data_IF_348667906440
#
_entry.id   IF_348667906440
#
_cell.length_a   1.000
_cell.length_b   1.000
_cell.length_c   1.000
_cell.angle_alpha   90.00
_cell.angle_beta   90.00
_cell.angle_gamma   90.00
#
_symmetry.space_group_name_H-M   'P 1'
#
loop_
_entity.id
_entity.type
_entity.pdbx_description
1 polymer ?
#
# COMPACT_ATOMS: atom_id res chain seq x y z
N UNK A 1 -24.43 1.55 9.93
CA UNK A 1 -23.36 1.82 9.87
C UNK A 1 -22.12 0.71 9.65
N UNK A 2 -21.45 1.62 8.62
CA UNK A 2 -20.40 0.45 8.28
C UNK A 2 -19.35 0.69 8.87
N UNK A 3 -18.71 -0.40 9.57
CA UNK A 3 -17.25 -1.08 10.26
C UNK A 3 -16.48 -1.30 9.16
N UNK A 4 -15.30 -0.49 9.70
CA UNK A 4 -14.05 -0.95 8.79
C UNK A 4 -12.90 -1.30 9.65
N UNK A 5 -11.95 -2.10 8.95
CA UNK A 5 -10.51 -2.58 9.22
C UNK A 5 -9.25 -1.57 7.95
N UNK A 6 -8.88 -1.37 8.77
CA UNK A 6 -7.03 -0.62 7.88
C UNK A 6 -6.33 -1.71 8.28
N UNK A 7 -5.73 -2.29 7.73
CA UNK A 7 -4.40 -3.01 7.73
C UNK A 7 -3.28 -2.82 7.40
N UNK A 8 -1.88 -2.41 7.33
CA UNK A 8 -0.88 -2.15 6.11
C UNK A 8 0.60 -2.72 6.55
N UNK A 9 1.42 -2.65 6.13
CA UNK A 9 2.67 -3.13 6.40
C UNK A 9 2.91 -4.67 7.23
N UNK A 10 2.08 -5.93 6.63
CA UNK A 10 2.36 -6.94 7.58
C UNK A 10 3.73 -7.93 7.02
N UNK A 11 4.18 -8.02 6.23
CA UNK A 11 5.28 -8.32 6.04
C UNK A 11 5.88 -9.10 5.79
N UNK A 12 4.34 -10.03 5.44
CA UNK A 12 4.40 -11.82 5.16
C UNK A 12 4.34 -12.06 6.68
N UNK A 13 3.90 -11.77 7.61
CA UNK A 13 3.79 -12.39 8.99
C UNK A 13 2.70 -12.58 9.57
N UNK A 14 3.09 -14.23 9.18
CA UNK A 14 2.08 -15.45 9.34
C UNK A 14 1.39 -14.72 10.66
N UNK A 15 1.65 -14.43 11.97
CA UNK A 15 0.87 -14.56 13.69
C UNK A 15 0.19 -12.98 13.28
N UNK A 16 1.03 -12.17 12.65
CA UNK A 16 -0.59 -11.05 11.91
C UNK A 16 -1.62 -11.60 11.22
N UNK A 17 -1.28 -11.71 10.61
CA UNK A 17 -2.29 -12.56 9.15
C UNK A 17 -3.43 -13.59 10.60
N UNK A 18 -2.71 -14.41 10.85
CA UNK A 18 -3.80 -14.86 12.04
C UNK A 18 -4.50 -14.02 13.31
N UNK A 19 -4.21 -12.98 13.69
CA UNK A 19 -4.72 -12.37 14.51
C UNK A 19 -5.91 -11.26 13.70
N UNK A 20 -5.26 -10.57 12.36
CA UNK A 20 -6.28 -10.50 11.41
C UNK A 20 -7.65 -10.76 10.67
N UNK A 21 -7.32 -12.50 10.43
CA UNK A 21 -7.82 -13.28 10.26
C UNK A 21 -9.25 -13.66 11.61
N UNK A 22 -8.71 -13.54 12.77
CA UNK A 22 -9.12 -13.63 13.79
C UNK A 22 -9.97 -12.68 14.53
N UNK A 23 -9.40 -11.28 14.20
CA UNK A 23 -10.51 -10.31 14.50
C UNK A 23 -11.72 -10.08 12.96
N UNK A 24 -11.30 -10.65 11.82
CA UNK A 24 -12.27 -10.62 10.99
C UNK A 24 -13.40 -11.14 11.49
N UNK A 25 -13.16 -12.86 11.83
CA UNK A 25 -14.07 -14.05 11.87
C UNK A 25 -14.81 -13.32 13.52
N UNK A 26 -14.50 -12.67 14.22
CA UNK A 26 -14.96 -12.37 15.60
C UNK A 26 -16.02 -11.43 15.51
N UNK A 27 -15.42 -9.86 14.74
CA UNK A 27 -15.93 -8.45 14.86
C UNK A 27 -16.67 -8.56 13.84
N UNK A 28 -16.49 -9.59 12.27
CA UNK A 28 -17.16 -9.46 10.77
C UNK A 28 -17.40 -7.86 10.23
N UNK A 29 -16.05 -7.15 10.11
CA UNK A 29 -16.30 -6.09 9.61
C UNK A 29 -16.71 -5.79 8.21
N UNK A 30 -17.54 -4.47 7.76
CA UNK A 30 -18.34 -4.99 6.52
C UNK A 30 -16.98 -4.60 5.57
N UNK A 31 -15.91 -4.07 6.01
CA UNK A 31 -15.01 -3.43 4.84
C UNK A 31 -13.54 -3.84 5.77
N UNK A 32 -12.92 -4.39 4.63
CA UNK A 32 -11.33 -4.39 5.03
C UNK A 32 -10.58 -3.56 3.63
N UNK A 33 -9.73 -3.04 4.70
CA UNK A 33 -8.40 -2.05 3.26
C UNK A 33 -7.34 -2.54 3.70
N UNK A 34 -6.79 -3.28 3.31
CA UNK A 34 -4.97 -3.62 2.76
C UNK A 34 -4.12 -2.74 1.85
N UNK A 35 -2.93 -2.04 2.91
CA UNK A 35 -2.50 -0.81 2.49
C UNK A 35 -1.25 -0.51 2.08
N UNK A 36 -0.99 -2.28 1.77
CA UNK A 36 0.45 -2.35 0.99
C UNK A 36 1.41 -3.40 2.34
N UNK A 37 2.64 -3.58 1.47
CA UNK A 37 3.47 -4.02 2.56
C UNK A 37 3.10 -5.41 2.98
N UNK A 38 2.71 -6.39 1.79
CA UNK A 38 1.91 -7.39 2.94
C UNK A 38 2.54 -8.95 2.47
N UNK A 39 3.50 -8.92 1.51
CA UNK A 39 4.46 -10.13 1.36
C UNK A 39 5.61 -9.97 2.05
N UNK A 40 5.86 -11.34 2.47
CA UNK A 40 7.05 -11.39 2.72
C UNK A 40 8.41 -11.25 1.92
N UNK A 41 9.49 -10.29 2.64
CA UNK A 41 11.11 -10.33 1.95
C UNK A 41 11.14 -11.64 1.31
N UNK A 42 11.97 -11.21 -0.02
CA UNK A 42 12.16 -12.27 -0.75
C UNK A 42 13.31 -13.19 -0.17
N UNK A 43 14.07 -12.20 0.76
CA UNK A 43 15.39 -13.14 1.17
C UNK A 43 14.95 -14.25 2.80
N UNK A 44 13.50 -14.04 2.58
CA UNK A 44 13.11 -14.38 3.88
C UNK A 44 12.37 -15.59 3.47
N UNK A 45 12.56 -17.09 3.93
CA UNK A 45 11.81 -18.29 3.88
C UNK A 45 10.66 -18.25 4.78
N UNK A 46 9.03 -18.05 4.58
CA UNK A 46 8.46 -17.92 5.41
C UNK A 46 7.74 -19.63 5.51
N UNK A 47 7.71 -20.03 6.75
CA UNK A 47 7.28 -20.89 7.22
C UNK A 47 6.06 -21.49 7.68
N UNK A 48 5.04 -22.00 6.89
CA UNK A 48 3.49 -22.32 6.94
C UNK A 48 3.01 -23.76 7.17
N UNK A 49 2.89 -24.55 8.45
CA UNK A 49 2.72 -25.69 8.56
C UNK A 49 3.98 -26.52 8.62
N UNK A 50 3.97 -27.56 8.06
CA UNK A 50 5.45 -28.21 7.74
C UNK A 50 6.33 -27.97 6.51
N UNK A 51 5.82 -27.07 5.54
CA UNK A 51 6.37 -26.40 5.00
C UNK A 51 7.11 -25.61 4.63
N UNK A 52 7.89 -25.17 3.33
CA UNK A 52 8.11 -23.60 2.85
C UNK A 52 7.06 -23.19 2.41
N UNK A 53 6.85 -21.88 2.30
CA UNK A 53 6.29 -21.31 1.67
C UNK A 53 6.53 -20.81 0.34
N UNK A 54 6.50 -21.16 -0.98
CA UNK A 54 7.54 -20.41 -2.56
C UNK A 54 6.33 -19.29 -2.85
N UNK A 55 4.73 -19.63 -2.55
CA UNK A 55 4.42 -18.06 -3.17
C UNK A 55 3.15 -17.87 -2.20
N UNK A 56 3.74 -16.49 -1.39
CA UNK A 56 3.01 -16.42 -0.36
C UNK A 56 1.38 -15.81 -0.72
N UNK A 57 0.68 -15.36 -1.64
CA UNK A 57 0.11 -15.27 -2.07
C UNK A 57 -1.24 -16.26 -2.62
N UNK A 58 -0.84 -17.37 -3.05
CA UNK A 58 -1.49 -18.52 -3.89
C UNK A 58 -1.37 -19.06 -2.89
N UNK A 59 -0.23 -19.99 -1.84
CA UNK A 59 -0.17 -21.02 -1.17
C UNK A 59 -0.64 -20.80 0.40
N UNK A 60 -0.57 -18.99 0.70
CA UNK A 60 -1.08 -18.83 2.02
C UNK A 60 -2.00 -18.13 1.88
N UNK A 61 -2.33 -16.77 1.42
CA UNK A 61 -3.39 -15.86 1.44
C UNK A 61 -4.62 -16.43 0.90
N UNK A 62 -4.65 -17.08 -0.23
CA UNK A 62 -5.94 -17.36 -1.08
C UNK A 62 -6.33 -18.24 -0.42
N UNK A 63 -5.69 -19.50 0.38
CA UNK A 63 -5.65 -20.78 0.66
C UNK A 63 -7.21 -19.89 2.25
N UNK A 64 -6.21 -19.20 2.98
CA UNK A 64 -6.68 -18.39 4.04
C UNK A 64 -8.17 -17.96 3.92
N UNK A 65 -8.38 -16.91 2.77
CA UNK A 65 -9.35 -16.08 2.61
C UNK A 65 -10.35 -16.84 1.87
N UNK A 66 -10.25 -18.04 1.55
CA UNK A 66 -11.59 -18.99 1.11
C UNK A 66 -11.92 -19.89 1.79
N UNK A 67 -11.15 -20.06 3.01
CA UNK A 67 -11.29 -20.68 4.26
C UNK A 67 -12.25 -19.48 4.98
N UNK A 68 -11.71 -18.37 5.04
CA UNK A 68 -12.81 -17.51 5.65
C UNK A 68 -13.86 -17.32 4.98
N UNK A 69 -14.08 -16.83 3.83
CA UNK A 69 -14.58 -16.92 3.04
C UNK A 69 -16.14 -18.08 3.22
N UNK A 70 -15.49 -19.32 3.15
CA UNK A 70 -16.30 -20.41 3.24
C UNK A 70 -17.14 -20.51 5.15
N UNK A 71 -16.65 -19.94 5.55
CA UNK A 71 -17.04 -19.97 7.01
C UNK A 71 -17.84 -18.71 7.79
N UNK A 72 -17.33 -17.51 7.11
CA UNK A 72 -18.37 -15.79 6.94
C UNK A 72 -19.42 -16.18 6.23
N UNK A 73 -19.73 -16.69 4.95
CA UNK A 73 -20.38 -16.88 4.21
C UNK A 73 -20.87 -15.00 3.88
N UNK A 74 -22.46 -14.71 3.67
CA UNK A 74 -22.58 -13.35 3.37
C UNK A 74 -22.39 -12.06 4.35
N UNK A 75 -21.20 -12.99 5.25
CA UNK A 75 -20.53 -12.11 6.41
C UNK A 75 -19.77 -11.64 6.21
N UNK A 76 -18.62 -12.19 5.23
CA UNK A 76 -17.36 -11.67 4.20
C UNK A 76 -16.97 -10.56 3.96
N UNK A 77 -16.08 -9.92 4.59
CA UNK A 77 -15.85 -8.10 4.23
C UNK A 77 -15.62 -7.97 2.69
N UNK A 78 -16.16 -6.99 2.19
CA UNK A 78 -15.60 -6.62 0.97
C UNK A 78 -14.13 -6.49 1.33
N UNK A 79 -12.87 -6.55 0.37
CA UNK A 79 -11.65 -6.44 0.63
C UNK A 79 -11.03 -5.92 -0.35
N UNK A 80 -10.71 -4.43 -0.11
CA UNK A 80 -9.57 -3.59 -0.74
C UNK A 80 -8.39 -3.67 -0.81
N UNK A 81 -7.75 -3.68 -1.71
CA UNK A 81 -6.14 -4.31 -1.44
C UNK A 81 -4.73 -3.49 -2.35
N UNK A 82 -4.38 -2.87 -2.06
CA UNK A 82 -2.83 -2.42 -2.94
C UNK A 82 -2.05 -3.23 -2.14
N UNK A 83 -0.81 -3.04 -3.49
CA UNK A 83 0.93 -3.09 -2.88
C UNK A 83 1.47 -1.97 -2.52
N UNK A 84 2.33 -2.62 -2.14
CA UNK A 84 3.58 -1.40 -1.46
C UNK A 84 4.49 -1.53 -1.74
N UNK A 85 5.92 -0.29 -1.72
CA UNK A 85 6.80 -0.88 -1.67
C UNK A 85 7.81 -1.89 -1.42
N UNK A 86 7.90 -2.75 -0.59
CA UNK A 86 8.16 -3.65 -0.32
C UNK A 86 7.84 -5.70 -0.93
N UNK A 87 6.82 -4.98 -1.68
CA UNK A 87 5.89 -6.10 -1.97
C UNK A 87 6.60 -6.45 -4.39
N UNK A 88 7.12 -7.33 -4.46
CA UNK A 88 7.86 -7.22 -5.36
C UNK A 88 6.55 -7.29 -6.39
N UNK A 89 6.69 -6.10 -7.89
CA UNK A 89 5.80 -5.93 -8.70
C UNK A 89 5.76 -7.38 -9.82
N UNK A 90 6.30 -8.65 -9.52
CA UNK A 90 6.59 -9.64 -10.06
C UNK A 90 5.22 -10.76 -9.59
N UNK A 91 5.11 -10.62 -8.40
CA UNK A 91 3.81 -10.91 -8.16
C UNK A 91 2.64 -10.46 -7.80
N UNK A 92 2.28 -9.51 -8.57
CA UNK A 92 1.16 -8.37 -8.89
C UNK A 92 0.44 -9.32 -9.79
N UNK A 93 0.71 -10.17 -10.49
CA UNK A 93 0.13 -11.48 -11.36
C UNK A 93 -1.08 -12.12 -10.21
N UNK A 94 -0.50 -12.88 -9.29
CA UNK A 94 -1.09 -13.02 -8.16
C UNK A 94 -2.27 -12.27 -7.29
N UNK A 95 -2.41 -11.15 -7.04
CA UNK A 95 -3.00 -10.28 -6.96
C UNK A 95 -4.16 -10.02 -7.76
N UNK A 96 -4.27 -10.07 -8.74
CA UNK A 96 -4.66 -10.06 -10.00
C UNK A 96 -5.78 -11.30 -10.09
N UNK A 97 -5.32 -12.61 -9.80
CA UNK A 97 -5.68 -13.67 -10.06
C UNK A 97 -6.85 -14.10 -8.84
N UNK A 98 -6.30 -13.60 -7.89
CA UNK A 98 -6.66 -13.68 -6.35
C UNK A 98 -8.30 -12.65 -6.62
N UNK A 99 -8.08 -11.19 -7.13
CA UNK A 99 -9.26 -10.68 -7.48
C UNK A 99 -10.00 -11.36 -8.40
N UNK A 100 -9.72 -11.45 -9.09
CA UNK A 100 -10.66 -12.82 -10.19
C UNK A 100 -11.54 -14.07 -9.88
N UNK A 101 -11.04 -14.17 -8.50
CA UNK A 101 -11.85 -15.75 -7.50
C UNK A 101 -12.25 -14.86 -6.61
N UNK A 102 -12.79 -13.37 -6.74
CA UNK A 102 -13.58 -13.01 -5.89
C UNK A 102 -13.22 -12.84 -4.33
N UNK A 103 -12.01 -12.94 -3.81
CA UNK A 103 -11.59 -12.90 -2.69
C UNK A 103 -11.10 -11.51 -1.82
N UNK A 104 -10.59 -10.69 -3.14
CA UNK A 104 -10.60 -9.48 -2.62
C UNK A 104 -10.90 -8.32 -4.23
N UNK A 105 -10.83 -7.28 -3.88
CA UNK A 105 -10.38 -6.62 -5.07
C UNK A 105 -9.04 -5.01 -5.20
N UNK A 106 -8.35 -6.06 -6.33
CA UNK A 106 -6.87 -5.26 -6.36
C UNK A 106 -7.43 -3.90 -7.40
N UNK A 107 -7.05 -2.42 -6.30
CA UNK A 107 -7.68 -1.27 -6.81
C UNK A 107 -6.17 -0.59 -6.64
N UNK A 108 -4.93 -1.27 -7.27
CA UNK A 108 -4.26 -0.18 -7.48
C UNK A 108 -4.57 0.46 -9.01
N UNK A 109 -4.32 2.40 -8.65
CA UNK A 109 -5.12 3.08 -9.90
C UNK A 109 -5.86 2.88 -10.29
N UNK A 110 -7.57 2.50 -9.78
CA UNK A 110 -8.60 2.23 -10.02
C UNK A 110 -9.36 2.91 -8.94
N UNK A 111 -10.94 3.09 -9.40
CA UNK A 111 -11.87 3.25 -8.65
C UNK A 111 -12.87 2.01 -8.22
N UNK A 112 -13.45 2.24 -7.22
CA UNK A 112 -14.38 1.12 -6.92
C UNK A 112 -15.65 1.43 -6.22
N UNK A 113 -16.75 1.24 -6.23
CA UNK A 113 -18.35 1.43 -5.12
C UNK A 113 -18.23 0.63 -4.28
N UNK A 114 -18.39 1.63 -2.89
CA UNK A 114 -18.80 0.83 -1.75
C UNK A 114 -19.90 1.40 -0.97
N UNK A 115 -20.83 1.19 -0.62
CA UNK A 115 -21.52 1.56 0.61
C UNK A 115 -22.04 3.33 0.24
N UNK A 116 -22.11 3.49 -0.93
CA UNK A 116 -22.01 5.39 -1.08
C UNK A 116 -21.01 6.61 -1.18
N UNK A 117 -19.80 5.31 -1.04
CA UNK A 117 -18.60 5.85 -1.42
C UNK A 117 -17.66 5.74 -2.55
N UNK A 118 -16.59 6.23 -3.35
CA UNK A 118 -15.65 5.66 -4.09
C UNK A 118 -14.61 5.45 -3.46
N UNK A 119 -14.09 4.49 -3.93
CA UNK A 119 -12.92 4.06 -3.00
C UNK A 119 -11.54 3.96 -4.29
N UNK A 120 -10.89 5.07 -4.08
CA UNK A 120 -9.61 4.94 -4.74
C UNK A 120 -8.30 4.29 -4.38
N UNK A 121 -7.58 3.76 -5.07
CA UNK A 121 -6.44 2.76 -4.32
C UNK A 121 -4.78 3.24 -4.78
N UNK A 122 -4.07 3.58 -4.57
CA UNK A 122 -2.59 4.06 -4.72
C UNK A 122 -1.64 3.35 -4.24
N UNK A 123 -1.02 2.64 -4.80
CA UNK A 123 0.51 1.99 -4.15
C UNK A 123 1.66 3.09 -4.35
N UNK A 124 2.02 3.57 -5.40
CA UNK A 124 3.62 4.31 -5.23
C UNK A 124 3.71 5.17 -4.15
N UNK A 125 4.98 5.06 -4.33
CA UNK A 125 5.60 6.07 -3.11
C UNK A 125 6.85 7.07 -3.63
N UNK A 126 7.27 7.89 -2.61
CA UNK A 126 8.74 8.82 -3.27
C UNK A 126 9.43 7.83 -3.66
N UNK A 127 10.70 8.28 -3.69
CA UNK A 127 12.06 7.52 -4.52
C UNK A 127 12.66 7.36 -3.26
N UNK A 128 13.17 6.28 -2.15
CA UNK A 128 13.30 5.73 -1.11
C UNK A 128 15.19 5.42 -1.74
N UNK A 129 15.77 5.32 -0.56
CA UNK A 129 17.26 4.35 -0.48
C UNK A 129 17.14 3.19 -0.73
N UNK A 130 16.19 2.99 -1.23
CA UNK A 130 16.01 1.00 -1.50
C UNK A 130 16.67 0.58 -3.06
N UNK A 131 16.47 -0.47 -3.70
CA UNK A 131 17.17 -0.64 -4.96
C UNK A 131 15.79 -1.00 -5.93
N UNK A 132 14.50 -1.63 -5.16
CA UNK A 132 13.81 -1.86 -6.07
C UNK A 132 12.68 -1.06 -6.06
N UNK A 133 12.80 -0.44 -7.10
CA UNK A 133 11.94 0.43 -7.68
C UNK A 133 10.71 0.10 -8.58
N UNK A 134 10.25 -1.09 -7.94
CA UNK A 134 8.68 -1.40 -8.22
C UNK A 134 7.69 -0.69 -8.39
N UNK A 135 7.68 0.07 -7.18
CA UNK A 135 6.76 0.45 -6.40
C UNK A 135 6.63 2.23 -6.22
N UNK A 136 7.84 2.80 -6.69
CA UNK A 136 8.46 3.81 -6.62
C UNK A 136 8.32 4.72 -7.97
N UNK A 137 7.82 6.27 -7.50
CA UNK A 137 7.82 7.53 -9.11
C UNK A 137 8.14 8.45 -8.04
N UNK A 138 9.12 9.57 -9.14
CA UNK A 138 9.21 10.59 -8.91
C UNK A 138 7.58 11.50 -7.99
N UNK A 139 7.90 12.07 -6.65
CA UNK A 139 7.01 13.08 -6.24
C UNK A 139 6.18 13.78 -7.36
N UNK A 140 6.59 15.40 -6.89
CA UNK A 140 6.55 16.54 -7.33
C UNK A 140 6.92 16.77 -8.85
N UNK A 141 8.05 16.38 -8.84
CA UNK A 141 9.35 16.74 -9.91
C UNK A 141 10.45 15.58 -9.93
N UNK A 142 11.08 15.50 -10.62
CA UNK A 142 12.41 14.88 -11.03
C UNK A 142 13.68 14.98 -9.92
N UNK A 143 13.16 15.92 -8.86
CA UNK A 143 14.38 15.82 -7.33
C UNK A 143 14.31 15.01 -6.78
N UNK A 144 14.85 14.39 -6.04
CA UNK A 144 15.17 13.12 -5.41
C UNK A 144 16.17 13.41 -4.04
N UNK A 145 15.99 13.37 -2.97
CA UNK A 145 16.27 13.78 -1.62
C UNK A 145 17.77 13.05 -1.38
N UNK A 146 18.24 13.80 -0.70
CA UNK A 146 19.92 13.44 -0.57
C UNK A 146 19.75 11.87 0.20
N UNK A 147 20.49 10.75 -0.35
CA UNK A 147 20.65 9.25 0.22
C UNK A 147 19.17 8.50 -0.83
N UNK A 148 18.50 9.16 -1.42
CA UNK A 148 17.05 8.71 -1.84
C UNK A 148 18.14 7.73 -3.36
N UNK A 149 17.63 7.05 -3.66
CA UNK A 149 18.13 6.35 -5.38
C UNK A 149 16.93 6.92 -6.26
N UNK A 150 17.15 7.09 -7.27
CA UNK A 150 16.33 7.84 -8.49
C UNK A 150 15.35 6.54 -8.89
N UNK A 151 14.25 6.82 -9.20
CA UNK A 151 13.67 5.65 -9.78
C UNK A 151 14.14 5.21 -11.25
N UNK A 152 14.83 5.93 -11.81
CA UNK A 152 15.41 5.53 -13.18
C UNK A 152 16.78 4.67 -12.96
N UNK A 153 17.60 4.43 -11.62
CA UNK A 153 18.69 3.82 -11.94
C UNK A 153 18.52 2.71 -10.53
N UNK A 154 17.63 2.50 -10.04
CA UNK A 154 17.61 1.24 -9.03
C UNK A 154 17.03 -0.14 -10.19
N UNK A 155 16.44 -0.83 -9.52
CA UNK A 155 16.24 -2.45 -10.58
C UNK A 155 14.44 -2.28 -10.51
N UNK A 156 13.87 -2.79 -11.15
CA UNK A 156 12.25 -3.86 -11.35
C UNK A 156 12.68 -4.70 -11.74
N UNK A 157 11.37 -5.74 -10.67
CA UNK A 157 11.38 -6.97 -11.21
C UNK A 157 10.44 -7.20 -12.13
N UNK A 158 9.51 -6.54 -13.00
CA UNK A 158 8.91 -6.21 -14.12
C UNK A 158 9.30 -5.18 -14.79
N UNK A 159 9.67 -5.15 -16.03
CA UNK A 159 9.46 -3.95 -17.38
C UNK A 159 8.39 -2.94 -17.16
N UNK A 160 8.90 -2.01 -16.62
CA UNK A 160 8.17 -0.64 -16.55
C UNK A 160 7.19 -0.67 -18.29
N UNK A 161 5.74 -0.25 -18.44
CA UNK A 161 5.30 0.16 -19.44
C UNK A 161 5.77 1.59 -19.03
N UNK A 162 5.12 2.41 -18.63
CA UNK A 162 5.43 3.62 -18.21
C UNK A 162 7.32 4.06 -19.00
N UNK A 163 7.17 5.70 -18.97
CA UNK A 163 8.10 6.25 -19.33
C UNK A 163 8.63 6.55 -17.87
N UNK A 164 9.05 5.60 -16.85
CA UNK A 164 9.82 5.86 -15.29
C UNK A 164 9.86 7.16 -15.59
N UNK A 165 11.21 7.52 -16.54
CA UNK A 165 11.64 9.26 -15.98
C UNK A 165 11.04 10.22 -16.30
N UNK A 166 9.68 10.28 -16.51
CA UNK A 166 8.64 11.07 -16.57
C UNK A 166 7.49 11.19 -15.58
N UNK A 167 7.29 9.86 -15.50
CA UNK A 167 6.43 9.74 -13.92
C UNK A 167 6.09 10.14 -12.73
N UNK A 168 5.50 11.15 -12.10
CA UNK A 168 4.93 11.21 -11.11
C UNK A 168 4.15 11.18 -10.45
N UNK A 169 4.08 10.97 -8.96
CA UNK A 169 2.61 11.12 -8.25
C UNK A 169 1.57 11.98 -8.33
N UNK A 170 1.98 13.05 -8.23
CA UNK A 170 1.30 14.32 -8.69
C UNK A 170 0.33 14.13 -10.02
N UNK A 171 1.38 13.53 -11.17
CA UNK A 171 0.42 13.73 -12.77
C UNK A 171 -0.82 12.12 -12.35
N UNK A 172 -0.12 11.39 -11.69
CA UNK A 172 -1.05 10.02 -11.45
C UNK A 172 -1.92 10.11 -10.72
N UNK A 173 -2.30 10.90 -9.84
CA UNK A 173 -3.18 11.17 -8.89
C UNK A 173 -4.39 12.61 -9.96
N UNK A 174 -3.78 12.98 -10.65
CA UNK A 174 -4.45 13.82 -11.56
C UNK A 174 -4.99 12.99 -12.77
N UNK A 175 -4.28 12.01 -13.06
CA UNK A 175 -5.38 10.53 -14.03
C UNK A 175 -6.09 9.79 -13.33
N UNK A 176 -5.75 9.31 -12.39
CA UNK A 176 -6.99 8.62 -11.61
C UNK A 176 -8.25 9.66 -10.82
N UNK A 177 -8.22 10.76 -10.70
CA UNK A 177 -9.17 10.95 -9.86
C UNK A 177 -10.01 12.08 -11.06
N UNK A 178 -11.11 11.99 -11.30
CA UNK A 178 -12.66 12.80 -11.91
C UNK A 178 -12.14 13.86 -11.41
N UNK A 179 -12.56 15.23 -12.42
CA UNK A 179 -13.32 16.42 -11.89
C UNK A 179 -14.26 16.38 -11.22
N UNK A 180 -14.15 17.34 -9.81
CA UNK A 180 -15.99 16.96 -8.78
C UNK A 180 -15.26 17.09 -7.45
N UNK A 181 -16.29 16.77 -6.76
CA UNK A 181 -16.70 17.10 -5.21
C UNK A 181 -15.59 15.34 -4.60
N UNK A 182 -14.95 15.52 -3.55
CA UNK A 182 -14.54 14.38 -2.81
C UNK A 182 -14.88 14.06 -1.76
N UNK A 183 -16.13 14.39 -1.27
CA UNK A 183 -16.49 14.63 0.35
C UNK A 183 -17.03 13.22 0.40
N UNK A 184 -17.23 12.21 -1.00
CA UNK A 184 -17.60 10.38 -0.77
C UNK A 184 -16.31 10.00 -1.10
N UNK A 185 -15.00 10.43 -1.28
CA UNK A 185 -14.19 9.60 -1.50
C UNK A 185 -13.26 9.06 -0.42
N UNK A 186 -12.80 7.96 -0.51
CA UNK A 186 -11.86 7.37 0.47
C UNK A 186 -10.81 6.99 -0.52
N UNK A 187 -9.45 7.42 0.02
CA UNK A 187 -8.16 6.99 -0.57
C UNK A 187 -7.32 5.77 0.00
N UNK A 188 -6.95 4.70 -0.69
CA UNK A 188 -6.05 3.71 0.13
C UNK A 188 -4.47 4.51 -0.64
N UNK A 189 -3.66 5.01 -0.13
CA UNK A 189 -2.35 5.22 0.23
C UNK A 189 -1.43 4.46 0.44
N UNK A 190 -0.53 3.49 -0.37
CA UNK A 190 0.63 3.30 0.46
C UNK A 190 1.30 4.72 1.20
N UNK A 191 1.82 5.48 0.35
CA UNK A 191 2.72 6.77 1.10
C UNK A 191 1.76 7.54 1.85
N UNK A 192 2.41 7.50 3.10
CA UNK A 192 2.09 9.29 3.76
C UNK A 192 1.74 10.34 3.41
N UNK A 193 1.38 11.53 3.16
CA UNK A 193 1.29 12.78 3.12
C UNK A 193 2.42 13.48 3.98
N UNK A 194 3.49 14.46 3.17
CA UNK A 194 5.09 14.73 3.60
C UNK A 194 4.46 15.41 4.52
N UNK A 195 5.45 15.85 5.76
CA UNK A 195 5.16 16.15 7.18
C UNK A 195 4.01 16.76 7.98
N UNK A 196 3.70 15.31 8.18
CA UNK A 196 2.45 15.22 8.75
C UNK A 196 3.20 14.15 9.64
N UNK A 197 2.18 13.79 10.92
CA UNK A 197 2.82 12.55 12.22
C UNK A 197 2.73 11.40 11.47
N UNK A 198 2.32 10.96 10.16
CA UNK A 198 2.23 9.84 9.64
C UNK A 198 3.84 9.62 8.70
N UNK A 199 4.46 10.38 8.28
CA UNK A 199 5.31 10.12 7.42
C UNK A 199 6.84 10.33 7.95
N UNK A 200 7.06 10.38 9.61
CA UNK A 200 8.65 10.50 10.46
C UNK A 200 8.94 9.22 10.55
N UNK A 201 10.43 9.19 9.76
CA UNK A 201 10.86 8.29 9.90
C UNK A 201 12.43 8.43 11.15
N UNK A 202 12.91 7.36 11.50
CA UNK A 202 13.55 7.41 12.65
C UNK A 202 14.82 7.74 11.96
N UNK A 203 15.19 9.25 11.34
CA UNK A 203 16.12 9.58 10.81
C UNK A 203 17.05 10.75 11.74
N UNK A 204 16.86 11.05 12.88
CA UNK A 204 16.98 12.25 13.92
C UNK A 204 18.90 12.13 13.94
N UNK A 205 19.41 13.02 13.07
CA UNK A 205 20.75 13.30 13.61
C UNK A 205 21.71 12.09 12.38
N UNK A 206 20.92 11.86 11.35
CA UNK A 206 21.12 11.29 10.15
C UNK A 206 22.01 12.29 9.22
N UNK A 207 23.49 11.96 8.35
CA UNK A 207 23.71 13.03 7.84
C UNK A 207 24.10 11.59 6.15
N UNK A 208 23.68 12.50 4.93
CA UNK A 208 24.55 12.12 4.45
C UNK A 208 25.52 12.80 3.31
N UNK A 209 26.90 12.45 3.37
CA UNK A 209 27.62 13.60 2.69
C UNK A 209 27.65 14.69 3.65
N UNK A 210 27.45 14.74 4.86
CA UNK A 210 27.67 15.65 5.77
C UNK A 210 26.25 16.66 5.95
N UNK A 211 25.33 16.26 4.98
CA UNK A 211 23.74 16.93 4.56
C UNK A 211 23.10 16.30 5.67
N UNK A 212 21.95 16.58 6.51
CA UNK A 212 20.82 16.40 7.36
C UNK A 212 19.99 15.65 6.44
N UNK A 213 19.59 14.53 6.73
CA UNK A 213 18.42 13.92 5.93
C UNK A 213 17.12 14.77 6.54
N UNK A 214 16.29 15.09 6.17
CA UNK A 214 14.96 15.12 6.16
C UNK A 214 14.46 13.62 7.12
N UNK A 215 13.76 14.08 8.36
CA UNK A 215 12.95 13.15 8.72
C UNK A 215 11.45 12.45 8.56
N UNK A 216 10.74 13.44 7.31
CA UNK A 216 9.81 13.46 6.63
C UNK A 216 10.23 12.93 4.99
N UNK A 217 9.39 11.73 5.34
CA UNK A 217 9.49 10.65 4.07
C UNK A 217 8.90 10.42 3.36
N UNK A 218 7.60 11.12 3.35
CA UNK A 218 6.00 11.27 2.98
C UNK A 218 6.21 11.90 1.07
N UNK A 219 4.31 11.91 1.00
CA UNK A 219 4.62 12.32 -0.18
C UNK A 219 3.78 13.75 -0.43
N UNK A 220 4.69 14.67 -0.86
CA UNK A 220 4.60 16.35 -1.34
C UNK A 220 3.24 16.21 -2.23
N UNK A 221 3.28 15.87 -3.14
CA UNK A 221 2.08 15.23 -3.80
C UNK A 221 1.06 15.00 -3.61
N UNK A 222 0.95 14.05 -2.42
CA UNK A 222 -0.13 13.51 -1.94
C UNK A 222 -0.87 14.29 -0.64
N UNK A 223 0.14 15.37 0.04
CA UNK A 223 -0.52 16.48 0.82
C UNK A 223 -0.93 17.50 0.06
N UNK A 224 -0.55 17.68 -0.79
CA UNK A 224 -0.84 18.82 -2.03
C UNK A 224 -2.80 18.42 -2.36
N UNK A 225 -2.63 17.26 -2.86
CA UNK A 225 -4.13 16.68 -3.32
C UNK A 225 -5.21 16.53 -2.32
N UNK A 226 -4.59 16.16 -0.67
CA UNK A 226 -5.18 16.21 0.25
C UNK A 226 -5.81 17.44 0.57
N UNK A 227 -4.83 18.77 0.76
CA UNK A 227 -5.16 20.08 1.10
C UNK A 227 -5.96 20.54 0.08
N UNK A 228 -6.16 20.34 -1.47
CA UNK A 228 -6.83 21.26 -2.39
C UNK A 228 -8.50 20.22 -2.87
N UNK A 229 -7.95 19.17 -2.79
CA UNK A 229 -9.26 17.83 -2.87
C UNK A 229 -9.64 17.75 -1.68
N UNK A 230 -9.63 17.50 -1.02
CA UNK A 230 -10.65 17.68 0.40
C UNK A 230 -11.31 15.93 0.77
N UNK A 231 -10.58 15.19 -0.10
CA UNK A 231 -11.32 13.67 0.80
C UNK A 231 -12.07 13.12 1.69
N UNK A 232 -13.01 12.40 1.87
CA UNK A 232 -14.07 12.31 2.97
C UNK A 232 -12.52 11.42 3.99
N UNK A 233 -12.10 10.59 3.47
CA UNK A 233 -11.27 9.57 4.18
C UNK A 233 -9.77 9.47 3.41
N UNK A 234 -8.54 9.19 4.09
CA UNK A 234 -7.08 8.54 3.40
C UNK A 234 -6.95 7.96 4.76
N UNK A 235 -5.87 7.25 4.32
CA UNK A 235 -5.84 6.08 5.10
C UNK A 235 -4.04 5.37 3.95
N UNK A 236 -3.03 5.35 5.18
CA UNK A 236 -1.86 5.23 4.83
C UNK A 236 -0.85 4.40 5.66
N UNK A 237 0.46 3.57 4.65
CA UNK A 237 0.98 3.05 5.59
C UNK A 237 2.22 3.05 5.58
N UNK A 238 3.60 2.37 5.32
CA UNK A 238 4.62 2.86 4.67
C UNK A 238 5.80 3.12 5.68
N UNK A 239 5.69 3.81 6.68
CA UNK A 239 6.37 4.34 7.68
C UNK A 239 6.07 3.66 9.24
N UNK A 240 6.77 2.62 9.72
CA UNK A 240 6.16 1.97 10.80
C UNK A 240 7.31 1.97 11.89
N UNK A 241 7.27 3.63 11.83
CA UNK A 241 7.95 4.69 13.18
C UNK A 241 6.28 5.41 13.78
N UNK A 242 5.98 5.75 12.69
CA UNK A 242 4.47 6.47 12.86
C UNK A 242 3.48 6.13 13.46
N UNK A 243 3.65 4.35 13.39
CA UNK A 243 2.61 3.09 14.05
C UNK A 243 1.77 3.68 15.43
N UNK A 244 2.85 4.47 16.27
CA UNK A 244 2.31 4.80 17.66
C UNK A 244 2.37 6.00 18.14
N UNK A 245 1.63 6.73 17.02
CA UNK A 245 1.19 7.93 17.62
C UNK A 245 -0.31 7.68 17.57
N UNK A 246 -0.30 7.63 19.08
CA UNK A 246 -2.15 8.03 19.74
C UNK A 246 -2.03 9.57 19.96
#
# INVERSE_FOLDING_TARGET
MIRAFFVTDLHGSISRYEKLFAAIRDEKPSVLFLGGDLLAHRLRPVLWGTGVITNFVSEYLQVRLKALRDLLKEAYPAIYVIMGNDDARSEETYFIDTDRQGLWSYIHEREVEYGGYTIYGYAYVPPTPFQIKDWERYDVSRYVDPGAIPPTEGFRTVESSDDVSQATIARDLDRLVRPGSLKHAVFLFHSPPYQTSLDRAALDGVTFDGVPLDVHVGSIAIKRFIEERQPYLTMHGHIHESSRIT
#
